data_IF_809119667369
#
_entry.id   IF_809119667369
#
_cell.length_a   1.000
_cell.length_b   1.000
_cell.length_c   1.000
_cell.angle_alpha   90.00
_cell.angle_beta   90.00
_cell.angle_gamma   90.00
#
_symmetry.space_group_name_H-M   'P 1'
#
loop_
_entity.id
_entity.type
_entity.pdbx_description
1 polymer ?
#
# COMPACT_ATOMS: atom_id res chain seq x y z
N UNK A 1 -22.80 -17.04 -14.80
CA UNK A 1 -21.72 -18.42 -14.10
C UNK A 1 -21.33 -17.23 -13.24
N UNK A 2 -21.35 -17.25 -11.85
CA UNK A 2 -20.67 -16.92 -10.80
C UNK A 2 -19.57 -17.71 -10.59
N UNK A 3 -18.74 -17.48 -11.13
CA UNK A 3 -17.31 -18.38 -11.04
C UNK A 3 -16.72 -18.30 -9.51
N UNK A 4 -17.06 -19.73 -8.90
CA UNK A 4 -16.94 -19.30 -7.51
C UNK A 4 -15.43 -20.15 -7.39
N UNK A 5 -14.51 -19.15 -7.04
CA UNK A 5 -13.43 -19.21 -7.25
C UNK A 5 -12.92 -19.48 -5.47
N UNK A 6 -12.37 -20.92 -5.93
CA UNK A 6 -11.82 -21.91 -4.42
C UNK A 6 -10.82 -21.20 -3.90
N UNK A 7 -10.86 -20.54 -3.00
CA UNK A 7 -9.31 -20.25 -2.24
C UNK A 7 -8.75 -21.59 -1.43
N UNK A 8 -7.85 -21.34 -1.98
CA UNK A 8 -7.20 -22.46 -1.03
C UNK A 8 -6.83 -22.58 0.19
N UNK A 9 -6.91 -23.87 1.31
CA UNK A 9 -6.76 -23.70 2.40
C UNK A 9 -5.62 -22.98 2.90
N UNK A 10 -4.64 -23.08 2.52
CA UNK A 10 -3.02 -22.87 2.51
C UNK A 10 -2.47 -22.06 1.45
N UNK A 11 -2.07 -20.75 1.67
CA UNK A 11 -1.07 -19.57 0.91
C UNK A 11 -0.33 -18.97 1.31
N UNK A 12 0.84 -18.96 0.20
CA UNK A 12 2.15 -18.14 0.96
C UNK A 12 1.85 -16.99 0.85
N UNK A 13 2.75 -15.94 1.34
CA UNK A 13 2.52 -14.57 1.45
C UNK A 13 3.99 -14.11 1.75
N UNK A 14 4.30 -12.75 1.71
CA UNK A 14 5.39 -11.97 1.70
C UNK A 14 5.27 -10.64 2.80
N UNK A 15 6.55 -10.62 3.62
CA UNK A 15 6.28 -9.55 4.92
C UNK A 15 7.58 -8.18 4.57
N UNK A 16 7.60 -7.36 4.40
CA UNK A 16 8.91 -6.50 3.80
C UNK A 16 8.75 -5.55 5.14
N UNK A 17 9.75 -5.64 5.62
CA UNK A 17 10.23 -4.74 6.48
C UNK A 17 11.23 -3.86 6.75
N UNK A 18 11.22 -2.91 8.13
CA UNK A 18 12.62 -1.89 7.85
C UNK A 18 13.84 -2.82 8.56
N UNK A 19 14.62 -2.88 7.65
CA UNK A 19 16.56 -3.37 9.03
C UNK A 19 17.18 -2.39 9.23
N UNK A 20 16.93 -1.25 8.95
CA UNK A 20 17.29 -0.55 9.92
C UNK A 20 16.23 0.62 10.42
N UNK A 21 16.20 1.68 11.25
CA UNK A 21 15.61 2.61 11.84
C UNK A 21 16.37 3.70 12.75
N UNK A 22 16.04 5.10 12.12
CA UNK A 22 16.97 5.58 12.50
C UNK A 22 18.47 5.86 12.80
N UNK A 23 18.82 5.18 11.99
CA UNK A 23 20.72 4.62 11.85
C UNK A 23 20.72 3.33 12.52
N UNK A 24 20.06 2.90 13.18
CA UNK A 24 20.24 1.39 14.01
C UNK A 24 19.61 -0.04 13.35
N UNK A 25 20.26 -0.56 13.85
CA UNK A 25 19.96 -2.23 13.27
C UNK A 25 18.01 -2.77 13.79
N UNK A 26 17.33 -2.48 13.08
CA UNK A 26 16.01 -3.32 14.00
C UNK A 26 15.91 -4.82 14.57
N UNK A 27 16.78 -5.22 13.60
CA UNK A 27 17.21 -7.25 14.27
C UNK A 27 16.39 -7.83 12.77
N UNK A 28 15.66 -6.78 11.59
CA UNK A 28 15.46 -7.48 10.53
C UNK A 28 16.49 -7.79 9.36
N UNK A 29 16.32 -9.14 9.08
CA UNK A 29 16.89 -9.37 7.45
C UNK A 29 16.39 -8.62 6.08
N UNK A 30 15.33 -8.23 6.05
CA UNK A 30 14.76 -7.72 4.70
C UNK A 30 13.17 -8.25 4.68
N UNK A 31 12.96 -9.42 3.83
CA UNK A 31 11.83 -10.29 3.48
C UNK A 31 11.94 -11.13 4.21
N UNK A 32 10.08 -11.70 4.92
CA UNK A 32 9.73 -12.81 5.32
C UNK A 32 8.99 -13.47 4.63
N UNK A 33 9.31 -15.03 4.52
CA UNK A 33 8.05 -15.68 3.73
C UNK A 33 7.14 -16.02 4.65
N UNK A 34 5.67 -16.32 5.00
CA UNK A 34 4.93 -16.71 5.74
C UNK A 34 3.85 -17.92 4.96
N UNK A 35 2.88 -18.95 5.99
CA UNK A 35 2.40 -19.44 5.41
C UNK A 35 0.97 -19.00 6.09
N UNK A 36 -0.58 -18.64 5.50
CA UNK A 36 -1.67 -18.46 5.86
C UNK A 36 -2.59 -19.44 5.40
N UNK A 37 -3.20 -19.63 6.57
CA UNK A 37 -4.27 -20.39 6.73
C UNK A 37 -5.73 -19.91 6.68
N UNK A 38 -6.24 -19.53 5.65
CA UNK A 38 -7.44 -18.50 5.09
C UNK A 38 -8.70 -19.33 5.77
N UNK A 39 -8.65 -20.33 6.09
CA UNK A 39 -9.83 -20.92 6.95
C UNK A 39 -9.85 -20.35 8.54
N UNK A 40 -8.77 -20.46 9.41
CA UNK A 40 -8.37 -20.15 10.09
C UNK A 40 -7.78 -18.72 10.84
N UNK A 41 -7.22 -17.79 9.76
CA UNK A 41 -6.49 -16.71 9.89
C UNK A 41 -5.61 -16.76 11.00
N UNK A 42 -4.78 -17.97 10.76
CA UNK A 42 -3.20 -18.04 11.12
C UNK A 42 -2.30 -17.80 10.51
N UNK A 43 -1.47 -17.37 10.46
CA UNK A 43 -0.33 -16.66 10.26
C UNK A 43 0.93 -17.59 10.41
N UNK A 44 1.70 -18.95 10.29
CA UNK A 44 2.61 -19.83 10.43
C UNK A 44 3.98 -19.69 9.53
N UNK A 45 5.23 -20.68 10.16
CA UNK A 45 6.40 -20.85 9.02
C UNK A 45 6.66 -19.29 8.82
N UNK A 46 6.94 -18.11 10.04
CA UNK A 46 7.51 -17.50 9.13
C UNK A 46 8.90 -17.34 9.64
N UNK A 47 9.98 -17.25 8.62
CA UNK A 47 11.29 -17.21 8.36
C UNK A 47 11.76 -16.47 7.48
N UNK A 48 13.13 -15.61 7.50
CA UNK A 48 13.83 -14.72 6.77
C UNK A 48 14.00 -15.39 5.28
N UNK A 49 13.68 -14.55 3.61
CA UNK A 49 13.78 -15.43 2.63
C UNK A 49 14.40 -14.35 1.80
N UNK A 50 14.90 -13.31 2.03
CA UNK A 50 15.31 -12.71 0.94
C UNK A 50 16.07 -11.24 1.79
N UNK A 51 17.45 -11.58 1.87
CA UNK A 51 18.06 -10.50 2.47
C UNK A 51 18.02 -9.30 1.38
N UNK A 52 17.62 -7.68 1.91
CA UNK A 52 17.65 -6.34 1.46
C UNK A 52 17.57 -5.58 1.90
N UNK A 53 17.86 -4.47 1.82
CA UNK A 53 17.74 -3.01 2.82
C UNK A 53 16.26 -2.70 2.82
N UNK A 54 15.51 -2.15 3.94
CA UNK A 54 14.62 -1.76 4.23
C UNK A 54 13.17 -1.70 2.87
N UNK A 55 13.05 -3.20 2.52
CA UNK A 55 12.08 -3.22 2.06
C UNK A 55 10.72 -2.89 2.09
N UNK A 56 10.43 -2.00 2.34
CA UNK A 56 9.62 -1.00 3.01
C UNK A 56 7.79 -1.72 2.59
N UNK A 57 7.92 -1.22 1.13
CA UNK A 57 6.78 -2.09 0.55
C UNK A 57 6.90 -3.10 -1.04
N UNK A 58 6.16 -3.74 -0.52
CA UNK A 58 5.98 -5.27 -1.49
C UNK A 58 5.19 -5.40 -2.75
N UNK A 59 5.21 -5.16 -4.05
CA UNK A 59 4.26 -5.73 -4.98
C UNK A 59 4.41 -7.18 -5.95
N UNK A 60 3.41 -8.17 -5.74
CA UNK A 60 3.45 -9.08 -6.42
C UNK A 60 3.46 -8.62 -8.24
N UNK A 61 4.24 -9.77 -8.65
CA UNK A 61 3.60 -9.38 -10.40
C UNK A 61 2.52 -10.40 -10.43
N UNK A 62 1.55 -10.11 -11.49
CA UNK A 62 0.32 -10.86 -11.96
C UNK A 62 0.37 -12.16 -12.23
N UNK A 63 1.44 -12.77 -12.76
CA UNK A 63 2.03 -13.65 -13.01
C UNK A 63 2.46 -14.97 -11.42
N UNK A 64 2.19 -14.58 -10.48
CA UNK A 64 2.69 -14.86 -9.12
C UNK A 64 4.14 -15.18 -8.96
N UNK A 65 5.35 -14.97 -9.97
CA UNK A 65 6.44 -15.52 -10.78
C UNK A 65 7.64 -15.06 -10.01
N UNK A 66 7.35 -13.38 -9.80
CA UNK A 66 8.24 -12.81 -9.56
C UNK A 66 7.68 -11.41 -8.01
N UNK A 67 8.65 -10.95 -7.32
CA UNK A 67 8.32 -10.44 -6.53
C UNK A 67 9.35 -8.49 -6.67
N UNK A 68 8.74 -7.67 -6.14
CA UNK A 68 8.94 -6.31 -6.18
C UNK A 68 9.08 -5.64 -4.94
N UNK A 69 10.42 -5.18 -4.27
CA UNK A 69 10.66 -4.10 -3.50
C UNK A 69 11.60 -3.59 -3.44
N UNK A 70 9.84 -2.34 -3.12
CA UNK A 70 11.36 -0.52 -2.69
C UNK A 70 12.35 -0.90 -1.82
N UNK A 71 13.55 -0.62 -1.89
CA UNK A 71 14.39 -0.11 -0.90
C UNK A 71 14.47 1.08 -0.22
N UNK A 72 13.20 1.65 0.92
CA UNK A 72 13.48 3.19 1.52
C UNK A 72 14.74 3.25 2.18
N UNK A 73 15.59 3.62 1.82
CA UNK A 73 16.78 3.76 2.56
C UNK A 73 17.25 5.40 3.15
N UNK A 74 17.83 5.63 3.98
CA UNK A 74 17.85 7.19 4.57
C UNK A 74 18.37 7.97 3.48
N UNK A 75 18.09 9.23 3.58
CA UNK A 75 18.65 10.12 1.88
C UNK A 75 20.08 10.39 2.08
N UNK A 76 20.73 9.87 3.16
CA UNK A 76 22.24 9.65 2.87
C UNK A 76 22.91 9.05 2.62
N UNK A 77 22.34 7.42 2.26
CA UNK A 77 22.73 6.39 2.28
C UNK A 77 23.50 6.38 0.43
N UNK A 78 22.50 6.89 -0.50
CA UNK A 78 22.46 7.20 -1.85
C UNK A 78 22.34 5.57 -2.34
N UNK A 79 21.90 4.98 -1.88
CA UNK A 79 21.57 3.39 -2.49
C UNK A 79 19.81 3.67 -2.58
N UNK A 80 19.36 4.01 -3.08
CA UNK A 80 17.96 4.16 -3.32
C UNK A 80 17.51 3.41 -4.67
N UNK A 81 16.73 1.94 -4.18
CA UNK A 81 16.57 1.23 -5.56
C UNK A 81 15.59 0.29 -5.40
N UNK A 82 15.17 -0.48 -6.00
CA UNK A 82 14.04 -0.95 -6.34
C UNK A 82 14.83 -2.77 -6.78
N UNK A 83 14.72 -3.82 -5.76
CA UNK A 83 15.31 -4.73 -6.19
C UNK A 83 14.10 -6.32 -6.44
N UNK A 84 14.26 -6.24 -7.72
CA UNK A 84 13.25 -7.55 -8.15
C UNK A 84 13.95 -9.31 -7.69
N UNK A 85 12.72 -9.83 -6.76
CA UNK A 85 13.17 -11.33 -6.74
C UNK A 85 12.15 -12.35 -7.37
N UNK A 86 12.88 -13.48 -7.98
CA UNK A 86 12.02 -14.42 -8.75
C UNK A 86 11.61 -15.83 -7.09
N UNK A 87 10.09 -15.55 -7.66
CA UNK A 87 9.77 -16.58 -6.71
C UNK A 87 10.31 -18.04 -7.15
N UNK A 88 10.76 -18.99 -6.18
CA UNK A 88 10.51 -20.55 -6.24
C UNK A 88 9.40 -20.96 -7.56
N UNK A 89 9.72 -22.17 -7.99
CA UNK A 89 9.02 -22.55 -9.17
C UNK A 89 7.96 -23.47 -8.68
N UNK A 90 8.07 -23.77 -7.38
CA UNK A 90 7.31 -24.94 -6.59
C UNK A 90 6.05 -23.74 -5.60
N UNK A 91 5.77 -22.87 -5.74
CA UNK A 91 5.62 -21.73 -4.34
C UNK A 91 5.61 -22.19 -3.42
N UNK A 92 6.61 -23.33 -3.32
CA UNK A 92 7.28 -23.96 -1.43
C UNK A 92 7.73 -22.63 -0.82
N UNK A 93 7.89 -21.30 -1.13
CA UNK A 93 8.53 -20.43 -0.45
C UNK A 93 9.81 -20.30 0.06
N UNK A 94 10.69 -21.17 -0.26
CA UNK A 94 12.05 -21.26 0.36
C UNK A 94 12.67 -20.59 -0.51
N UNK A 95 12.58 -19.34 -0.43
CA UNK A 95 13.73 -18.00 -0.53
C UNK A 95 13.54 -17.77 -2.10
N UNK A 96 13.22 -16.40 -1.93
CA UNK A 96 13.30 -15.16 -2.52
C UNK A 96 14.63 -15.36 -3.43
N UNK A 97 15.17 -15.28 -4.52
CA UNK A 97 16.29 -15.01 -5.43
C UNK A 97 16.28 -14.21 -6.16
N UNK A 98 16.79 -12.87 -5.62
CA UNK A 98 17.59 -11.47 -6.03
C UNK A 98 17.64 -12.05 -7.72
N UNK A 99 17.16 -11.02 -8.82
CA UNK A 99 17.74 -11.13 -9.96
C UNK A 99 17.82 -9.80 -10.60
N UNK A 100 17.98 -8.94 -9.97
CA UNK A 100 18.70 -7.67 -10.50
C UNK A 100 18.35 -6.50 -9.51
N UNK A 101 18.57 -5.21 -9.56
CA UNK A 101 18.47 -3.98 -8.56
C UNK A 101 18.98 -3.17 -9.69
N UNK A 102 18.02 -2.11 -9.72
CA UNK A 102 17.90 -0.31 -10.04
C UNK A 102 17.70 0.71 -9.64
N UNK A 103 18.21 1.84 -10.08
CA UNK A 103 18.03 3.23 -9.25
C UNK A 103 16.35 3.29 -9.38
N UNK A 104 16.28 3.59 -7.99
CA UNK A 104 14.55 4.13 -8.33
C UNK A 104 14.32 5.68 -9.09
N UNK A 105 15.67 6.26 -9.19
CA UNK A 105 15.61 7.52 -10.04
C UNK A 105 15.14 8.77 -9.18
N UNK A 106 15.15 8.52 -7.75
CA UNK A 106 14.64 9.24 -6.25
C UNK A 106 15.24 8.89 -5.39
N UNK A 107 15.29 9.69 -4.05
CA UNK A 107 14.98 9.12 -2.99
C UNK A 107 14.34 8.55 -2.03
N UNK A 108 13.93 7.82 -1.16
CA UNK A 108 13.23 6.94 0.20
C UNK A 108 12.16 6.75 -0.79
N UNK A 109 12.02 5.89 -2.07
CA UNK A 109 10.86 4.84 -2.22
C UNK A 109 10.13 4.46 -1.53
N UNK A 110 9.26 4.29 -1.49
CA UNK A 110 7.73 4.10 -0.45
C UNK A 110 6.87 3.07 -1.29
N UNK A 111 6.27 3.10 -2.02
CA UNK A 111 5.33 2.79 -2.51
C UNK A 111 5.61 2.28 -4.23
N UNK A 112 5.31 0.96 -4.47
CA UNK A 112 5.76 0.39 -5.93
C UNK A 112 4.13 -0.21 -6.25
N UNK A 113 3.63 -0.27 -7.70
CA UNK A 113 2.48 -0.98 -8.33
C UNK A 113 3.17 -1.19 -9.68
N UNK A 114 2.00 -2.24 -9.81
CA UNK A 114 2.42 -3.24 -11.28
C UNK A 114 0.79 -3.35 -12.29
N UNK A 115 1.07 -2.74 -13.58
CA UNK A 115 0.30 -2.89 -14.18
C UNK A 115 -0.64 -4.20 -14.47
N UNK A 116 -1.86 -4.21 -15.09
CA UNK A 116 -2.55 -5.76 -14.67
C UNK A 116 -1.91 -6.65 -15.88
N UNK A 117 -0.94 -6.30 -16.74
CA UNK A 117 -0.57 -7.01 -17.56
C UNK A 117 1.30 -7.85 -17.29
N UNK A 118 1.31 -6.84 -16.28
CA UNK A 118 2.23 -7.01 -15.99
C UNK A 118 4.47 -6.76 -16.69
N UNK A 119 4.10 -5.47 -17.17
CA UNK A 119 4.80 -4.95 -17.83
C UNK A 119 5.48 -3.93 -17.71
N UNK A 120 4.99 -3.21 -16.51
CA UNK A 120 5.06 -2.05 -16.30
C UNK A 120 4.98 -2.14 -14.82
N UNK A 121 6.06 -1.34 -14.12
CA UNK A 121 6.33 -1.04 -12.64
C UNK A 121 6.18 0.17 -12.30
N UNK A 122 5.30 0.80 -11.57
CA UNK A 122 5.30 2.00 -11.07
C UNK A 122 6.12 2.64 -9.57
N UNK A 123 6.98 3.18 -9.38
CA UNK A 123 8.00 4.01 -8.00
C UNK A 123 7.28 5.18 -7.91
N UNK A 124 7.20 5.61 -6.41
CA UNK A 124 6.74 6.71 -6.05
C UNK A 124 8.09 6.72 -4.80
N UNK A 125 8.84 7.84 -4.62
CA UNK A 125 9.84 7.97 -4.10
C UNK A 125 9.55 9.24 -3.37
N UNK A 126 9.33 9.49 -2.19
CA UNK A 126 8.97 9.92 -0.90
C UNK A 126 9.49 11.53 -0.78
N UNK A 127 11.26 11.40 -0.57
CA UNK A 127 12.05 12.39 -0.21
C UNK A 127 12.13 13.64 -1.56
N UNK A 128 12.23 12.64 -2.83
CA UNK A 128 12.25 13.60 -3.59
C UNK A 128 11.11 13.95 -4.40
N UNK A 129 10.03 13.78 -4.11
CA UNK A 129 8.50 14.23 -4.56
C UNK A 129 8.72 13.33 -6.28
N UNK A 130 9.50 12.50 -7.11
CA UNK A 130 9.63 12.00 -8.24
C UNK A 130 8.52 10.48 -8.06
N UNK A 131 8.09 10.20 -9.20
CA UNK A 131 7.66 9.21 -9.96
C UNK A 131 8.49 8.53 -11.15
N UNK A 132 8.39 7.52 -11.19
CA UNK A 132 9.41 6.56 -12.23
C UNK A 132 8.85 5.19 -12.98
N UNK A 133 9.13 5.12 -14.05
CA UNK A 133 8.25 3.93 -14.85
C UNK A 133 9.50 3.29 -15.38
N UNK A 134 9.17 2.00 -14.98
CA UNK A 134 9.92 0.85 -15.55
C UNK A 134 9.48 -0.26 -16.33
N UNK A 135 10.24 -0.81 -17.56
CA UNK A 135 9.66 -1.88 -18.32
C UNK A 135 9.89 -3.00 -17.38
N UNK A 136 9.02 -4.24 -16.99
CA UNK A 136 9.16 -5.75 -16.57
C UNK A 136 9.86 -6.42 -17.52
N UNK A 137 10.68 -6.99 -17.69
CA UNK A 137 11.20 -8.08 -18.88
C UNK A 137 10.77 -9.39 -19.05
N UNK A 138 10.64 -10.02 -19.58
CA UNK A 138 9.98 -11.45 -19.30
C UNK A 138 10.67 -12.29 -18.36
N UNK A 139 12.30 -12.42 -17.71
CA UNK A 139 12.48 -12.46 -16.88
C UNK A 139 12.22 -12.25 -16.00
N UNK A 140 11.48 -11.12 -15.37
CA UNK A 140 10.83 -10.48 -14.56
C UNK A 140 11.82 -9.52 -14.20
N UNK A 141 12.94 -9.43 -14.48
CA UNK A 141 14.25 -8.12 -14.51
C UNK A 141 13.35 -6.77 -15.29
N UNK A 142 14.17 -5.24 -14.23
CA UNK A 142 13.54 -4.26 -14.79
C UNK A 142 14.22 -3.90 -15.50
N UNK A 143 14.35 -2.97 -16.68
CA UNK A 143 14.96 -2.38 -17.90
C UNK A 143 15.31 -1.12 -17.04
N UNK A 144 15.79 -0.12 -17.67
CA UNK A 144 16.07 1.04 -18.07
C UNK A 144 15.05 1.99 -17.42
N UNK A 145 14.87 3.33 -16.35
CA UNK A 145 13.38 4.01 -16.16
C UNK A 145 13.00 4.14 -17.73
N UNK A 146 11.51 3.92 -18.21
CA UNK A 146 11.23 4.64 -19.48
C UNK A 146 10.84 6.55 -19.46
N UNK A 147 10.40 6.91 -18.05
CA UNK A 147 10.14 7.80 -17.80
C UNK A 147 10.44 8.65 -16.43
N UNK A 148 10.48 9.33 -15.96
CA UNK A 148 10.45 9.98 -14.78
C UNK A 148 10.47 11.47 -14.91
N UNK A 149 9.13 11.64 -13.50
CA UNK A 149 8.49 12.96 -13.35
C UNK A 149 8.92 13.60 -11.79
N UNK A 150 9.20 14.68 -11.88
CA UNK A 150 9.36 15.70 -11.16
C UNK A 150 7.95 16.30 -10.78
N UNK A 151 7.15 16.08 -9.32
CA UNK A 151 6.38 16.20 -8.92
C UNK A 151 6.97 17.59 -8.38
N UNK A 152 5.56 18.63 -8.43
CA UNK A 152 5.51 19.94 -7.98
C UNK A 152 4.57 20.57 -7.05
N UNK A 153 5.10 21.03 -6.12
CA UNK A 153 4.18 21.95 -4.74
C UNK A 153 4.41 21.88 -3.40
N UNK A 154 3.92 22.01 -2.74
CA UNK A 154 3.98 22.84 -1.13
C UNK A 154 2.83 22.56 -0.19
N UNK A 155 2.93 22.17 0.99
CA UNK A 155 1.60 22.50 2.17
C UNK A 155 2.14 23.30 2.75
N UNK A 156 1.23 23.69 3.69
CA UNK A 156 1.33 24.80 5.10
C UNK A 156 2.10 23.70 6.15
N UNK A 157 2.12 22.65 5.92
CA UNK A 157 3.23 21.68 7.33
C UNK A 157 4.42 21.74 7.11
N UNK A 158 5.01 22.73 7.35
CA UNK A 158 6.30 23.13 7.38
C UNK A 158 7.53 22.09 7.46
N UNK A 159 7.47 21.72 8.49
CA UNK A 159 7.72 20.32 9.16
C UNK A 159 8.01 19.00 7.50
N UNK A 160 6.92 19.36 7.15
CA UNK A 160 6.33 17.66 6.37
C UNK A 160 6.00 17.85 4.78
N UNK A 161 6.01 19.33 4.42
CA UNK A 161 5.03 19.39 3.14
C UNK A 161 6.20 20.79 2.09
N UNK A 162 7.21 20.75 2.43
CA UNK A 162 8.08 22.23 2.04
C UNK A 162 8.42 21.88 0.70
N UNK A 163 8.35 20.76 0.03
CA UNK A 163 8.10 20.28 -1.76
C UNK A 163 6.58 18.82 -1.82
N UNK A 164 6.89 18.71 -2.87
CA UNK A 164 6.18 17.28 -3.26
C UNK A 164 6.92 16.17 -2.31
N UNK A 165 6.10 15.19 -1.74
CA UNK A 165 6.28 14.04 -1.60
C UNK A 165 5.49 13.08 -1.77
N UNK A 166 6.01 12.35 -3.23
CA UNK A 166 5.00 11.56 -4.01
C UNK A 166 4.81 9.97 -2.83
N UNK A 167 3.89 9.94 -2.27
CA UNK A 167 3.41 8.71 -1.27
C UNK A 167 2.78 7.19 -2.06
N UNK A 168 2.01 7.17 -3.04
CA UNK A 168 1.56 6.41 -3.62
C UNK A 168 1.56 6.62 -5.15
N UNK A 169 1.28 5.71 -6.07
CA UNK A 169 1.09 5.26 -7.32
C UNK A 169 0.72 3.89 -7.51
N UNK A 170 -1.01 4.28 -8.05
CA UNK A 170 -1.85 3.17 -8.60
C UNK A 170 -2.66 3.66 -9.65
N UNK A 171 -2.54 2.78 -11.07
CA UNK A 171 -3.79 2.83 -12.05
C UNK A 171 -5.15 2.86 -11.65
N UNK A 172 -5.28 3.56 -11.92
CA UNK A 172 -7.38 3.47 -11.92
C UNK A 172 -7.69 2.13 -12.66
N UNK A 173 -8.81 1.83 -12.10
CA UNK A 173 -9.65 0.10 -12.81
C UNK A 173 -9.53 -0.11 -14.05
N UNK A 174 -9.44 0.57 -15.07
CA UNK A 174 -9.37 0.47 -16.15
C UNK A 174 -7.90 0.98 -16.89
N UNK A 175 -7.16 0.75 -16.32
CA UNK A 175 -5.53 1.20 -16.65
C UNK A 175 -5.50 2.18 -17.57
N UNK A 176 -5.97 3.14 -17.75
CA UNK A 176 -5.99 4.54 -18.97
C UNK A 176 -5.00 5.56 -17.54
N UNK A 177 -5.59 5.90 -16.91
CA UNK A 177 -4.63 6.32 -15.51
C UNK A 177 -3.61 6.35 -14.77
N UNK A 178 -2.46 6.62 -14.79
CA UNK A 178 -1.68 6.42 -13.22
C UNK A 178 -2.04 7.76 -12.14
N UNK A 179 -2.48 7.65 -10.96
CA UNK A 179 -2.72 8.14 -10.30
C UNK A 179 -1.47 8.42 -9.04
N UNK A 180 -0.63 9.04 -8.46
CA UNK A 180 0.03 9.64 -7.55
C UNK A 180 -0.66 10.83 -6.76
N UNK A 181 -0.58 9.79 -5.30
CA UNK A 181 -1.03 10.49 -4.37
C UNK A 181 0.32 11.85 -3.72
N UNK A 182 0.33 12.48 -3.75
CA UNK A 182 1.57 13.51 -2.54
C UNK A 182 1.00 13.99 -2.01
N UNK A 183 1.75 13.83 -1.00
CA UNK A 183 1.83 14.05 0.71
C UNK A 183 2.14 15.72 0.68
N UNK A 184 3.17 16.04 0.10
CA UNK A 184 3.57 17.07 0.56
C UNK A 184 3.34 18.05 -0.24
N UNK A 185 2.31 18.43 -1.38
CA UNK A 185 1.83 19.29 -2.36
C UNK A 185 0.78 18.92 -1.74
N UNK A 186 0.02 18.55 -1.56
CA UNK A 186 -1.58 18.06 -0.61
C UNK A 186 -2.31 17.67 -2.28
N UNK A 187 -1.64 16.80 -2.84
CA UNK A 187 -2.61 16.73 -3.99
C UNK A 187 -2.60 14.95 -4.59
N UNK A 188 -3.24 15.26 -5.81
CA UNK A 188 -3.26 13.84 -6.57
C UNK A 188 -3.26 13.61 -7.46
N UNK A 189 -1.84 14.17 -8.33
CA UNK A 189 -1.45 13.74 -9.77
C UNK A 189 -2.60 12.96 -10.76
N UNK A 190 -2.58 13.15 -11.84
CA UNK A 190 -3.14 12.52 -12.71
C UNK A 190 -2.50 12.49 -13.78
N UNK A 191 -2.31 11.14 -14.77
CA UNK A 191 -1.28 10.82 -15.55
C UNK A 191 -2.05 10.21 -16.65
N UNK A 192 -2.07 10.66 -17.86
CA UNK A 192 -2.77 9.48 -18.96
C UNK A 192 -1.51 8.48 -18.89
N UNK A 193 -2.05 7.64 -18.98
CA UNK A 193 -1.12 6.26 -19.22
C UNK A 193 -1.43 5.61 -20.52
N UNK A 194 0.06 4.95 -21.48
CA UNK A 194 -0.05 4.58 -22.24
C UNK A 194 0.50 2.99 -22.14
N UNK A 195 -0.16 1.77 -22.40
CA UNK A 195 0.46 0.97 -22.03
C UNK A 195 0.68 0.14 -22.88
N UNK A 196 1.18 0.27 -24.12
CA UNK A 196 2.16 -0.24 -24.94
C UNK A 196 3.12 0.39 -24.86
N UNK A 197 3.59 1.93 -24.67
CA UNK A 197 5.08 2.36 -24.28
C UNK A 197 5.57 2.67 -23.28
N UNK A 198 4.41 2.40 -22.30
CA UNK A 198 4.70 3.08 -20.65
C UNK A 198 5.01 4.36 -20.41
N UNK A 199 4.16 5.12 -21.63
CA UNK A 199 4.36 6.80 -21.57
C UNK A 199 3.28 7.03 -20.17
N UNK A 200 3.57 7.96 -20.21
CA UNK A 200 3.02 9.32 -18.75
C UNK A 200 2.55 10.40 -19.54
N UNK A 201 1.60 10.75 -19.60
CA UNK A 201 1.14 12.33 -20.26
C UNK A 201 0.85 12.94 -18.88
N UNK A 202 1.16 13.62 -18.39
CA UNK A 202 1.15 15.15 -17.25
C UNK A 202 -0.24 15.96 -18.14
N UNK A 203 -1.23 16.00 -17.31
CA UNK A 203 -2.51 16.29 -18.01
C UNK A 203 -2.84 16.96 -16.24
N UNK A 204 -2.09 18.69 -16.18
CA UNK A 204 -2.17 19.50 -15.51
C UNK A 204 -3.88 20.02 -14.88
N UNK A 205 -4.52 19.82 -15.70
CA UNK A 205 -6.03 19.86 -15.71
C UNK A 205 -6.46 18.97 -14.81
N UNK A 206 -6.08 17.75 -14.72
CA UNK A 206 -6.86 17.14 -13.94
C UNK A 206 -6.12 16.21 -12.75
N UNK A 207 -5.07 17.32 -12.69
CA UNK A 207 -4.82 17.72 -10.66
C UNK A 207 -5.75 17.75 -10.13
N UNK A 208 -6.04 17.22 -8.69
CA UNK A 208 -6.90 17.22 -7.55
C UNK A 208 -6.25 17.85 -6.56
N UNK A 209 -6.85 18.72 -6.27
CA UNK A 209 -6.01 20.04 -4.42
C UNK A 209 -6.68 19.03 -3.99
N UNK A 210 -6.45 18.41 -2.59
CA UNK A 210 -6.68 18.15 -1.40
C UNK A 210 -6.91 19.59 -0.63
N UNK A 211 -7.67 19.22 0.67
CA UNK A 211 -7.47 20.46 1.98
C UNK A 211 -6.07 20.61 2.84
N UNK A 212 -5.86 21.56 2.47
CA UNK A 212 -4.22 22.00 2.86
C UNK A 212 -4.30 21.70 4.37
N UNK A 213 -2.71 21.25 4.62
CA UNK A 213 -2.20 20.22 5.55
C UNK A 213 -2.72 18.89 5.89
N UNK A 214 -3.36 18.56 4.96
CA UNK A 214 -4.08 17.09 5.27
C UNK A 214 -3.00 15.97 4.94
N UNK A 215 -1.85 16.24 3.90
CA UNK A 215 -0.75 15.14 3.81
C UNK A 215 -1.74 13.93 3.13
N UNK A 216 -2.09 13.59 1.73
CA UNK A 216 -2.44 12.42 1.57
C UNK A 216 -1.28 11.40 1.70
N UNK A 217 -2.28 10.59 1.64
CA UNK A 217 -0.93 9.17 1.82
C UNK A 217 -1.53 7.77 0.64
N UNK A 218 -2.32 7.49 1.07
CA UNK A 218 -2.93 5.89 -0.06
C UNK A 218 -4.27 6.28 -0.46
N UNK A 219 -4.62 5.75 -1.51
CA UNK A 219 -5.73 5.73 -1.48
C UNK A 219 -6.81 3.84 -2.67
N UNK A 220 -7.69 4.05 -2.47
CA UNK A 220 -8.65 3.21 -2.76
C UNK A 220 -9.66 3.36 -3.94
N UNK A 221 -9.87 2.62 -4.41
CA UNK A 221 -11.13 2.58 -5.18
C UNK A 221 -12.09 1.97 -4.70
N UNK A 222 -13.55 2.07 -4.91
CA UNK A 222 -14.72 1.43 -5.32
C UNK A 222 -14.56 0.13 -5.89
N UNK A 223 -15.39 -0.83 -5.52
CA UNK A 223 -15.58 -2.25 -6.83
C UNK A 223 -15.91 -1.60 -7.93
N UNK A 224 -16.81 -0.37 -7.84
CA UNK A 224 -17.38 -0.22 -9.50
C UNK A 224 -17.16 0.72 -9.97
N UNK A 225 -15.56 1.23 -9.40
CA UNK A 225 -14.57 2.06 -9.76
C UNK A 225 -15.27 3.54 -10.17
N UNK A 226 -15.96 3.85 -9.24
CA UNK A 226 -16.25 5.10 -9.66
C UNK A 226 -16.66 5.72 -8.60
N UNK A 227 -15.57 5.91 -7.48
CA UNK A 227 -15.45 6.82 -5.89
C UNK A 227 -14.07 6.12 -5.29
N UNK A 228 -13.05 6.81 -5.24
CA UNK A 228 -12.10 6.67 -4.94
C UNK A 228 -11.95 7.42 -3.13
N UNK A 229 -11.64 6.50 -2.40
CA UNK A 229 -11.22 6.95 -0.84
C UNK A 229 -9.75 7.34 -0.29
N UNK A 230 -9.65 8.26 0.27
CA UNK A 230 -8.01 8.66 -0.11
C UNK A 230 -7.89 8.74 1.90
N UNK A 231 -6.69 8.13 2.28
CA UNK A 231 -6.82 8.50 3.69
C UNK A 231 -5.21 9.53 3.59
N UNK A 232 -5.66 10.49 4.68
CA UNK A 232 -4.23 11.38 4.93
C UNK A 232 -3.82 11.05 5.83
N UNK A 233 -2.24 11.40 5.99
CA UNK A 233 -1.60 11.24 7.12
C UNK A 233 -1.09 12.27 8.02
N UNK A 234 -1.47 13.62 7.86
CA UNK A 234 -1.31 14.89 8.86
C UNK A 234 -2.21 15.37 9.67
N UNK A 235 -3.06 15.21 8.98
CA UNK A 235 -4.57 15.47 9.81
C UNK A 235 -5.82 14.26 9.22
N UNK A 236 -5.43 13.16 9.49
CA UNK A 236 -5.82 12.00 9.76
C UNK A 236 -7.35 12.13 9.37
N UNK A 237 -7.74 12.07 7.99
CA UNK A 237 -9.46 11.75 7.34
C UNK A 237 -8.98 10.74 6.00
N UNK A 238 -10.38 10.17 6.06
CA UNK A 238 -10.81 10.08 4.72
C UNK A 238 -11.34 10.80 3.67
N UNK A 239 -10.77 11.39 2.34
CA UNK A 239 -11.34 12.32 1.67
C UNK A 239 -12.25 11.50 0.44
N UNK A 240 -13.19 11.08 0.40
CA UNK A 240 -14.07 10.74 -0.78
C UNK A 240 -14.34 11.48 -1.79
N UNK A 241 -13.54 11.19 -3.04
CA UNK A 241 -13.69 11.73 -4.38
C UNK A 241 -14.41 11.00 -5.67
N UNK A 242 -15.56 11.16 -6.46
CA UNK A 242 -15.94 10.38 -6.75
C UNK A 242 -15.25 11.07 -8.78
N UNK A 243 -14.42 9.95 -8.94
CA UNK A 243 -13.76 9.21 -10.26
C UNK A 243 -14.68 9.66 -11.77
N UNK A 244 -14.24 10.22 -12.49
CA UNK A 244 -14.68 10.67 -13.67
C UNK A 244 -13.74 9.26 -14.90
N UNK A 245 -13.90 8.44 -15.21
CA UNK A 245 -13.20 7.16 -15.90
C UNK A 245 -12.86 8.55 -16.90
N UNK A 246 -13.72 8.65 -17.76
CA UNK A 246 -13.68 9.15 -19.57
C UNK A 246 -12.65 10.43 -19.02
N UNK A 247 -12.24 11.40 -18.47
CA UNK A 247 -11.70 12.29 -17.97
C UNK A 247 -10.79 12.20 -17.56
N UNK A 248 -10.76 10.77 -16.43
CA UNK A 248 -9.53 11.12 -15.45
C UNK A 248 -9.53 12.11 -14.03
N UNK A 249 -10.44 12.76 -14.14
CA UNK A 249 -11.04 13.66 -12.94
C UNK A 249 -11.90 12.76 -11.64
N UNK A 250 -11.59 14.27 -10.90
CA UNK A 250 -12.14 13.96 -9.30
C UNK A 250 -12.61 14.71 -9.24
N UNK A 251 -13.88 14.93 -8.24
CA UNK A 251 -14.98 15.68 -7.44
C UNK A 251 -14.94 15.23 -6.09
N UNK A 252 -14.51 16.29 -4.96
CA UNK A 252 -14.69 15.84 -3.75
C UNK A 252 -16.06 15.62 -3.44
N UNK A 253 -16.45 14.80 -2.54
CA UNK A 253 -17.82 14.37 -2.14
C UNK A 253 -17.85 14.58 -0.49
N UNK A 254 -16.89 14.49 0.41
CA UNK A 254 -16.71 14.53 1.65
C UNK A 254 -15.42 14.30 2.00
N UNK A 255 -15.35 14.86 3.51
CA UNK A 255 -14.27 14.40 4.23
C UNK A 255 -14.79 14.18 5.75
N UNK A 256 -14.02 12.99 6.33
CA UNK A 256 -14.68 12.03 7.50
C UNK A 256 -13.25 12.19 8.51
N UNK A 257 -13.30 12.23 9.77
CA UNK A 257 -11.80 12.22 10.51
C UNK A 257 -11.90 10.28 10.75
N UNK A 258 -10.86 10.19 10.86
CA UNK A 258 -10.37 8.19 11.43
C UNK A 258 -10.32 8.67 12.40
N UNK A 259 -10.49 9.38 13.34
CA UNK A 259 -9.79 9.23 15.24
C UNK A 259 -11.55 9.43 15.62
N UNK A 260 -11.03 8.91 16.85
CA UNK A 260 -12.13 8.96 17.89
C UNK A 260 -12.15 10.36 18.31
N UNK A 261 -13.36 10.21 18.69
CA UNK A 261 -13.78 11.43 18.41
C UNK A 261 -13.34 12.49 19.97
N UNK A 262 -12.41 11.92 20.87
CA UNK A 262 -12.11 12.37 21.94
C UNK A 262 -10.56 12.03 22.02
N UNK A 263 -9.89 12.30 21.01
CA UNK A 263 -7.96 12.10 21.09
C UNK A 263 -7.80 13.07 20.50
N UNK A 264 -6.89 14.16 21.69
CA UNK A 264 -6.09 15.30 20.86
C UNK A 264 -4.82 15.04 20.70
N UNK A 265 -4.28 14.10 20.55
CA UNK A 265 -2.78 13.32 20.82
C UNK A 265 -2.21 13.30 19.22
N UNK A 266 -1.04 13.45 19.25
CA UNK A 266 -0.15 13.43 18.07
C UNK A 266 -0.77 11.78 16.93
N UNK A 267 -0.88 12.16 15.92
CA UNK A 267 -1.50 10.81 15.45
C UNK A 267 -1.25 11.24 13.82
N UNK A 268 -0.98 10.25 12.81
CA UNK A 268 -0.81 9.93 12.05
C UNK A 268 -1.87 8.68 11.15
N UNK A 269 -2.64 9.28 9.43
CA UNK A 269 -3.55 8.32 8.99
C UNK A 269 -1.79 7.10 8.33
N UNK A 270 -2.54 6.07 7.81
CA UNK A 270 -1.47 5.19 7.13
C UNK A 270 -1.93 4.53 6.27
N UNK A 271 -2.67 3.46 6.41
CA UNK A 271 -3.16 3.09 5.59
C UNK A 271 -4.88 2.62 4.91
N UNK A 272 -5.14 2.09 3.80
CA UNK A 272 -6.61 2.50 3.58
C UNK A 272 -7.12 1.12 2.87
N UNK A 273 -7.92 0.25 3.44
CA UNK A 273 -8.37 -0.76 2.74
C UNK A 273 -9.97 -0.85 1.99
N UNK A 274 -10.40 -1.03 1.31
CA UNK A 274 -11.75 -1.28 0.95
C UNK A 274 -12.08 -3.28 1.42
N UNK A 275 -12.79 -3.56 1.48
CA UNK A 275 -13.25 -5.15 1.99
C UNK A 275 -13.71 -5.64 0.04
N UNK A 276 -13.33 -6.30 0.09
CA UNK A 276 -13.48 -7.18 -1.50
C UNK A 276 -15.30 -7.46 -1.72
N UNK A 277 -16.05 -7.08 -0.38
CA UNK A 277 -17.71 -7.07 -1.09
C UNK A 277 -17.64 -5.48 -1.19
N UNK A 278 -17.02 -4.29 -1.01
CA UNK A 278 -16.91 -3.33 -1.20
C UNK A 278 -18.08 -2.12 -0.55
N UNK A 279 -18.42 -3.04 0.76
CA UNK A 279 -19.41 -2.52 1.90
C UNK A 279 -18.49 -1.88 2.94
N UNK A 280 -17.61 -2.33 3.43
CA UNK A 280 -16.54 -1.98 4.20
C UNK A 280 -15.15 -1.45 4.15
N UNK A 281 -14.98 -0.31 4.69
CA UNK A 281 -13.64 0.65 4.47
C UNK A 281 -12.66 0.48 6.36
N UNK A 282 -11.54 0.37 5.90
CA UNK A 282 -10.64 0.36 6.76
C UNK A 282 -9.08 0.77 6.88
N UNK A 283 -9.30 1.79 7.45
CA UNK A 283 -8.47 2.87 7.87
C UNK A 283 -7.42 2.80 8.95
N UNK A 284 -6.17 2.15 9.61
CA UNK A 284 -4.65 2.74 10.74
C UNK A 284 -4.43 3.90 10.81
N UNK A 285 -4.90 4.38 12.11
CA UNK A 285 -3.85 5.62 12.55
C UNK A 285 -2.99 5.21 13.49
N UNK A 286 -1.65 5.92 13.27
CA UNK A 286 -0.71 5.71 14.07
C UNK A 286 -0.79 6.55 15.23
N UNK A 287 1.18 6.70 15.46
CA UNK A 287 1.38 7.13 17.19
C UNK A 287 0.22 7.58 18.01
N UNK A 288 -0.33 8.33 18.96
CA UNK A 288 -0.86 7.39 20.06
C UNK A 288 -2.31 6.90 20.17
N UNK A 289 -2.78 7.15 18.84
CA UNK A 289 -4.17 6.16 18.81
C UNK A 289 -4.02 4.94 18.76
N UNK A 290 -3.00 4.18 17.80
CA UNK A 290 -2.53 2.88 17.59
C UNK A 290 -3.85 2.12 17.45
N UNK A 291 -5.14 2.47 16.62
CA UNK A 291 -6.60 1.78 16.14
C UNK A 291 -6.03 1.63 14.76
N UNK A 292 -7.46 1.21 14.25
CA UNK A 292 -8.20 0.93 13.05
C UNK A 292 -9.37 0.90 13.15
N UNK A 293 -9.59 2.11 12.59
CA UNK A 293 -10.96 3.27 12.10
C UNK A 293 -12.16 2.03 11.30
N UNK A 294 -12.93 1.87 11.91
CA UNK A 294 -14.00 1.28 10.81
C UNK A 294 -14.85 1.91 10.20
N UNK A 295 -15.57 2.00 9.15
CA UNK A 295 -16.35 2.40 7.70
C UNK A 295 -17.89 1.90 7.82
N UNK A 296 -18.58 1.77 7.26
CA UNK A 296 -19.92 0.82 6.49
C UNK A 296 -19.82 2.26 4.78
N UNK A 297 -19.31 1.62 3.96
CA UNK A 297 -20.21 2.48 2.18
C UNK A 297 -21.63 2.14 2.27
N UNK A 298 -22.49 3.62 2.89
CA UNK A 298 -23.54 3.79 2.49
C UNK A 298 -23.76 3.62 0.64
N UNK A 299 -25.42 3.68 0.58
CA UNK A 299 -25.90 3.71 -0.89
C UNK A 299 -24.71 4.99 -2.09
N UNK A 300 -24.79 5.83 -1.44
CA UNK A 300 -24.19 7.06 -2.43
C UNK A 300 -22.85 7.04 -2.56
N UNK A 301 -21.80 5.73 -1.67
CA UNK A 301 -20.31 5.50 -1.84
C UNK A 301 -19.91 6.24 -0.48
N UNK A 302 -20.59 7.13 0.21
CA UNK A 302 -19.92 7.86 1.43
C UNK A 302 -19.81 6.75 2.70
N UNK A 303 -18.40 6.74 3.07
CA UNK A 303 -18.08 5.67 4.65
C UNK A 303 -18.95 6.89 5.95
N UNK A 304 -19.52 5.96 6.34
CA UNK A 304 -20.78 6.25 7.81
C UNK A 304 -19.47 5.35 8.58
N UNK A 305 -19.08 6.06 9.57
CA UNK A 305 -18.19 5.66 10.94
C UNK A 305 -18.96 4.70 11.72
N UNK A 306 -18.27 3.27 11.92
CA UNK A 306 -18.59 2.03 12.40
C UNK A 306 -18.06 1.31 13.38
N UNK A 307 -17.27 2.38 13.95
CA UNK A 307 -16.62 2.36 15.54
C UNK A 307 -14.55 2.17 15.36
N UNK A 308 -14.07 1.91 16.24
CA UNK A 308 -12.48 1.64 15.96
C UNK A 308 -12.06 0.36 16.76
N UNK A 309 -11.12 -0.44 16.97
CA UNK A 309 -10.56 -1.11 17.43
C UNK A 309 -9.23 -0.84 17.60
N UNK A 310 -8.30 -1.08 18.93
CA UNK A 310 -6.98 -0.71 19.16
C UNK A 310 -6.12 -1.85 18.07
N UNK A 311 -4.70 -2.16 17.73
CA UNK A 311 -4.02 -2.95 16.76
C UNK A 311 -3.57 -3.32 17.42
N UNK A 312 -3.82 -3.18 18.79
CA UNK A 312 -3.05 -4.46 19.91
C UNK A 312 -1.43 -4.68 19.66
N UNK A 313 -0.86 -3.33 19.06
CA UNK A 313 0.36 -2.75 18.68
C UNK A 313 0.72 -1.42 18.66
N UNK A 314 2.01 -1.70 17.95
CA UNK A 314 2.42 0.22 18.07
C UNK A 314 2.44 0.45 16.72
N UNK A 315 2.15 1.64 15.64
CA UNK A 315 2.95 2.20 14.89
C UNK A 315 1.82 0.82 13.52
N UNK A 316 0.82 0.84 13.52
CA UNK A 316 0.27 0.42 12.64
C UNK A 316 0.10 0.78 11.35
N UNK A 317 1.37 0.69 10.15
CA UNK A 317 1.77 1.55 9.27
C UNK A 317 0.94 0.27 8.17
N UNK A 318 0.82 -1.00 8.20
CA UNK A 318 0.06 -1.97 7.21
C UNK A 318 -0.82 -2.98 7.89
N UNK A 319 -2.05 -2.42 7.07
CA UNK A 319 -2.59 -3.87 7.11
C UNK A 319 -3.58 -4.54 6.10
N UNK A 320 -3.85 -5.49 5.37
CA UNK A 320 -4.24 -6.00 4.40
C UNK A 320 -5.53 -6.77 5.32
N UNK A 321 -6.78 -7.10 4.18
CA UNK A 321 -7.37 -8.33 4.17
C UNK A 321 -6.65 -9.32 3.32
N UNK A 322 -7.36 -10.86 3.82
CA UNK A 322 -6.92 -11.56 3.50
C UNK A 322 -7.92 -11.84 2.36
N UNK A 323 -7.34 -12.60 0.83
CA UNK A 323 -8.37 -13.38 0.12
C UNK A 323 -9.38 -13.79 0.08
N UNK A 324 -9.82 -13.88 0.92
CA UNK A 324 -10.95 -14.51 1.21
C UNK A 324 -12.02 -13.91 2.00
N UNK A 325 -11.21 -12.79 2.70
CA UNK A 325 -12.54 -11.83 2.63
C UNK A 325 -12.72 -11.51 4.66
N UNK A 326 -12.42 -12.37 5.02
CA UNK A 326 -12.53 -13.29 6.06
C UNK A 326 -11.52 -12.95 7.34
N UNK A 327 -10.76 -12.35 7.01
CA UNK A 327 -9.76 -11.41 8.18
C UNK A 327 -8.74 -10.43 7.45
N UNK A 328 -8.22 -9.70 8.72
CA UNK A 328 -7.80 -8.47 8.51
C UNK A 328 -6.72 -8.68 9.12
N UNK A 329 -4.88 -8.62 8.60
CA UNK A 329 -3.94 -8.60 9.64
C UNK A 329 -3.16 -7.01 9.14
N UNK A 330 -3.06 -6.90 10.77
CA UNK A 330 -2.16 -5.50 10.67
C UNK A 330 -0.76 -5.92 11.17
N UNK A 331 0.04 -4.87 10.45
CA UNK A 331 1.29 -4.78 10.52
C UNK A 331 1.79 -3.75 11.22
N UNK A 332 2.45 -3.96 12.41
CA UNK A 332 2.44 -2.91 14.00
C UNK A 332 4.38 -2.74 13.74
N UNK A 333 4.51 -1.60 12.80
CA UNK A 333 5.95 -1.64 12.66
C UNK A 333 6.90 -1.17 14.31
N UNK A 334 5.92 -0.27 15.10
CA UNK A 334 6.82 0.08 16.37
C UNK A 334 7.21 -1.51 17.34
N UNK A 335 6.15 -1.99 17.36
CA UNK A 335 5.91 -3.27 18.20
C UNK A 335 6.62 -4.37 18.12
N UNK A 336 6.47 -4.42 16.48
CA UNK A 336 7.23 -5.78 15.61
C UNK A 336 6.39 -7.02 15.57
N UNK A 337 5.22 -6.68 15.66
CA UNK A 337 4.51 -7.54 15.28
C UNK A 337 3.43 -7.66 14.50
N UNK A 338 2.64 -8.69 14.04
CA UNK A 338 1.49 -8.94 13.18
C UNK A 338 0.53 -9.63 13.68
N UNK A 339 -1.13 -8.43 14.09
CA UNK A 339 -2.04 -8.98 14.54
C UNK A 339 -3.38 -9.35 13.63
N UNK A 340 -4.05 -10.46 13.61
CA UNK A 340 -5.17 -10.99 12.84
C UNK A 340 -6.51 -10.67 13.17
N UNK A 341 -7.38 -10.30 12.86
CA UNK A 341 -8.71 -10.11 13.40
C UNK A 341 -9.63 -10.31 12.28
N UNK A 342 -10.50 -11.39 12.81
CA UNK A 342 -11.57 -11.86 12.30
C UNK A 342 -12.70 -10.39 11.87
N UNK A 343 -13.11 -10.56 10.25
CA UNK A 343 -14.06 -9.54 10.04
C UNK A 343 -15.41 -10.06 10.06
N UNK A 344 -16.40 -9.81 10.86
CA UNK A 344 -17.70 -9.48 10.51
C UNK A 344 -18.55 -9.62 9.10
N UNK A 345 -19.27 -10.35 8.59
CA UNK A 345 -19.49 -10.04 7.20
C UNK A 345 -20.90 -9.35 7.02
N UNK A 346 -21.10 -8.99 8.06
CA UNK A 346 -22.64 -8.18 8.36
C UNK A 346 -22.60 -6.99 8.57
N UNK A 347 -21.73 -6.58 9.39
CA UNK A 347 -21.68 -5.46 10.37
C UNK A 347 -19.89 -4.89 9.84
N UNK A 348 -19.22 -5.78 9.23
CA UNK A 348 -17.24 -5.54 9.33
C UNK A 348 -17.07 -4.78 10.05
N UNK A 349 -17.29 -5.44 11.88
CA UNK A 349 -16.53 -5.28 12.88
C UNK A 349 -15.77 -5.94 13.04
N UNK A 350 -14.40 -5.72 13.77
CA UNK A 350 -13.12 -6.14 13.31
C UNK A 350 -13.11 -6.80 15.25
N UNK A 351 -12.70 -8.29 14.99
CA UNK A 351 -12.65 -8.91 16.67
C UNK A 351 -11.62 -9.59 16.57
N UNK A 352 -10.56 -9.33 17.02
CA UNK A 352 -8.95 -10.20 17.63
C UNK A 352 -8.75 -11.57 17.26
N UNK A 353 -8.15 -11.78 16.78
CA UNK A 353 -8.31 -13.72 16.51
C UNK A 353 -6.77 -14.05 16.61
N UNK A 354 -7.12 -14.86 17.37
CA UNK A 354 -5.60 -15.58 17.78
C UNK A 354 -4.60 -14.63 18.65
N UNK A 355 -3.29 -15.18 18.74
CA UNK A 355 -1.91 -14.77 19.05
C UNK A 355 -0.82 -13.73 18.29
N UNK A 356 -0.91 -12.53 18.56
CA UNK A 356 0.37 -11.49 17.41
C UNK A 356 1.04 -12.41 17.53
N UNK A 357 1.91 -12.49 16.18
CA UNK A 357 2.95 -12.83 15.02
C UNK A 357 4.18 -11.80 15.51
N UNK A 358 5.22 -12.14 16.20
CA UNK A 358 6.74 -11.18 16.13
C UNK A 358 7.17 -11.55 14.72
N UNK A 359 7.74 -10.29 13.73
CA UNK A 359 8.77 -10.14 13.00
C UNK A 359 9.17 -8.56 12.99
N UNK A 360 10.14 -8.32 12.96
CA UNK A 360 10.72 -7.39 13.22
C UNK A 360 10.45 -6.33 12.45
N UNK A 361 9.86 -5.08 12.57
CA UNK A 361 9.43 -3.67 11.95
C UNK A 361 8.40 -3.79 10.71
N UNK A 362 7.80 -5.06 10.72
CA UNK A 362 7.16 -5.34 9.73
C UNK A 362 5.93 -4.38 9.20
N UNK A 363 5.92 -3.74 7.69
CA UNK A 363 5.63 -2.64 7.16
C UNK A 363 5.04 -2.34 6.05
N UNK A 364 5.13 -3.60 5.32
CA UNK A 364 3.92 -4.02 4.41
C UNK A 364 4.11 -5.42 4.27
N UNK A 365 2.85 -6.27 3.55
CA UNK A 365 3.18 -7.56 3.19
C UNK A 365 2.20 -7.96 2.22
N UNK A 366 2.21 -9.15 1.20
CA UNK A 366 1.53 -9.71 0.07
C UNK A 366 0.93 -10.82 0.15
N UNK A 367 -0.02 -11.35 -0.13
CA UNK A 367 -0.03 -12.96 -0.32
C UNK A 367 -0.46 -13.14 -1.90
N UNK A 368 0.07 -14.58 -1.88
CA UNK A 368 0.14 -15.05 -3.39
C UNK A 368 -1.11 -15.54 -3.45
N UNK A 369 -1.77 -15.47 -4.84
CA UNK A 369 -2.27 -15.38 -5.93
C UNK A 369 -2.95 -16.70 -5.31
N UNK A 370 -4.00 -17.34 -4.61
CA UNK A 370 -5.01 -18.67 -4.49
C UNK A 370 -4.08 -19.41 -5.83
N UNK A 371 -3.01 -20.58 -6.13
CA UNK A 371 -2.65 -21.44 -7.02
C UNK A 371 -4.22 -22.01 -8.04
N UNK A 372 -4.84 -21.71 -9.09
CA UNK A 372 -5.64 -22.58 -9.77
C UNK A 372 -4.93 -23.54 -10.56
N UNK A 373 -5.03 -24.82 -9.72
CA UNK A 373 -4.16 -26.06 -10.07
C UNK A 373 -5.27 -26.11 -11.39
#
# INVERSE_FOLDING_TARGET
MLTTFLVAASMTGWIGTYTTSNGASTGSSGIYAFQWDTQQGVMSRIHPVGTTTNPSFLALHPSGRFLYAVNEDAPSSGTDHITAFAIGEDNSSEGLRAIGTVSSQGLAPCHLSIDASGKWLFVANYVSGTIAVYPIQSDGRLGQARQVIQQKGSGPVASRQQSAHAHEVVLSPDGRFLLSVDLGADRIFVYGFEATTGALTPDGKQTVVLPAGYGPRHLVFSKDGRTVYVVTELTPAVITLRWNAQRGSMTQLGVISTLPAADPAEHGGAEIVLHPNGKFLYVSNRGKSNTIAMFRIDRDGLPVPAGHVPSYGTLPRFFNIDPSGKFLVAANQGSGDLVTFAIDPASGALTRAGSSVSVPAPVSFVFAPALVR
#
